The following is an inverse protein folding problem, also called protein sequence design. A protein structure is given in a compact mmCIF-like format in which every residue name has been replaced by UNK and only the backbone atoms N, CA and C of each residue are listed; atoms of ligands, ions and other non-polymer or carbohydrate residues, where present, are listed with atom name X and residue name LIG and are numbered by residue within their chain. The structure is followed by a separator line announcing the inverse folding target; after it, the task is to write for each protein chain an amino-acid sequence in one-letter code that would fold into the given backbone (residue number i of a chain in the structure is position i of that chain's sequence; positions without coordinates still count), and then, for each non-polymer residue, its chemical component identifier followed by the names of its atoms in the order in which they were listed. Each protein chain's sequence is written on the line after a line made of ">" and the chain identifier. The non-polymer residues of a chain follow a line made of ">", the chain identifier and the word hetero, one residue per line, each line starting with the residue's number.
data_IF_027385581955
#
_entry.id   IF_027385581955
#
_cell.length_a   1.000
_cell.length_b   1.000
_cell.length_c   1.000
_cell.angle_alpha   90.00
_cell.angle_beta   90.00
_cell.angle_gamma   90.00
#
_symmetry.space_group_name_H-M   'P 1'
#
loop_
_entity.id
_entity.type
_entity.pdbx_description
1 polymer ?
#
# COMPACT_ATOMS: atom_id res chain seq x y z
N UNK A 1 -33.04 22.38 -37.22
CA UNK A 1 -32.32 22.57 -38.45
C UNK A 1 -30.85 23.61 -37.75
N UNK A 2 -31.09 24.52 -37.20
CA UNK A 2 -29.75 24.73 -35.93
C UNK A 2 -28.70 23.97 -35.74
N UNK A 3 -29.49 22.90 -34.64
CA UNK A 3 -28.40 22.05 -34.30
C UNK A 3 -27.92 20.95 -35.21
N UNK A 4 -28.27 20.74 -36.77
CA UNK A 4 -27.89 20.24 -37.82
C UNK A 4 -26.21 20.73 -37.91
N UNK A 5 -26.45 22.02 -38.34
CA UNK A 5 -25.31 22.89 -38.98
C UNK A 5 -24.32 23.42 -37.61
N UNK A 6 -24.89 23.33 -36.26
CA UNK A 6 -23.27 23.59 -35.56
C UNK A 6 -22.98 22.00 -35.08
N UNK A 7 -23.77 21.21 -35.31
CA UNK A 7 -22.90 19.22 -35.12
C UNK A 7 -22.04 19.73 -36.30
N UNK A 8 -22.40 19.90 -38.31
CA UNK A 8 -21.67 19.56 -39.44
C UNK A 8 -20.22 21.19 -38.59
N UNK A 9 -20.70 22.11 -37.91
CA UNK A 9 -19.56 22.74 -38.27
C UNK A 9 -18.35 22.34 -37.14
N UNK A 10 -18.76 21.90 -36.37
CA UNK A 10 -18.52 21.17 -35.22
C UNK A 10 -17.40 19.66 -35.29
N UNK A 11 -17.87 18.81 -36.13
CA UNK A 11 -17.00 17.80 -36.85
C UNK A 11 -16.13 18.42 -37.81
N UNK A 12 -16.58 19.14 -38.40
CA UNK A 12 -15.63 20.01 -39.67
C UNK A 12 -14.06 20.58 -38.72
N UNK A 13 -14.41 21.08 -37.84
CA UNK A 13 -13.15 21.31 -36.73
C UNK A 13 -12.21 20.49 -36.16
N UNK A 14 -12.84 19.69 -35.74
CA UNK A 14 -12.25 18.18 -35.76
C UNK A 14 -11.59 17.72 -36.67
N UNK A 15 -11.81 17.54 -37.58
CA UNK A 15 -11.60 16.83 -38.73
C UNK A 15 -10.17 17.87 -39.56
N UNK A 16 -10.80 19.15 -39.28
CA UNK A 16 -9.66 20.25 -39.43
C UNK A 16 -8.51 20.30 -38.79
N UNK A 17 -8.39 20.04 -37.52
CA UNK A 17 -7.34 19.85 -36.66
C UNK A 17 -6.76 18.87 -36.49
N UNK A 18 -7.49 17.64 -36.71
CA UNK A 18 -6.81 16.35 -36.77
C UNK A 18 -6.09 16.07 -38.26
N UNK A 19 -5.85 17.13 -39.45
CA UNK A 19 -5.93 17.01 -40.54
C UNK A 19 -4.42 18.14 -40.54
N UNK A 20 -4.47 18.79 -39.86
CA UNK A 20 -3.60 19.57 -39.50
C UNK A 20 -2.49 19.30 -38.65
N UNK A 21 -2.77 18.60 -37.70
CA UNK A 21 -1.45 17.72 -37.00
C UNK A 21 -1.32 16.85 -38.00
N UNK A 22 -1.96 16.00 -38.88
CA UNK A 22 -1.37 14.97 -39.52
C UNK A 22 -0.10 15.84 -40.11
N UNK A 23 -0.60 16.49 -41.20
CA UNK A 23 -0.19 17.31 -42.44
C UNK A 23 1.68 18.07 -41.66
N UNK A 24 1.34 18.38 -40.39
CA UNK A 24 2.50 18.28 -40.01
C UNK A 24 3.50 17.41 -39.90
N UNK A 25 3.15 16.42 -39.64
CA UNK A 25 4.04 14.77 -39.51
C UNK A 25 4.48 14.66 -41.26
N UNK A 26 4.26 15.65 -42.39
CA UNK A 26 4.52 15.69 -43.44
C UNK A 26 6.13 16.00 -43.95
N UNK A 27 6.58 16.47 -42.93
CA UNK A 27 8.14 16.85 -43.42
C UNK A 27 9.09 16.70 -41.96
N UNK A 28 8.76 15.59 -40.98
CA UNK A 28 9.75 15.30 -39.81
C UNK A 28 11.03 14.42 -40.60
N UNK A 29 11.83 14.25 -40.29
CA UNK A 29 13.06 13.35 -40.16
C UNK A 29 12.65 11.70 -40.11
N UNK A 30 12.52 10.81 -41.43
CA UNK A 30 12.22 9.37 -40.75
C UNK A 30 12.67 8.92 -39.61
N UNK A 31 14.49 8.83 -39.32
CA UNK A 31 14.63 8.64 -38.07
C UNK A 31 13.74 8.86 -36.54
N UNK A 32 13.28 10.28 -36.57
CA UNK A 32 12.35 10.55 -35.78
C UNK A 32 10.74 9.97 -35.08
N UNK A 33 10.47 10.10 -36.47
CA UNK A 33 9.31 9.14 -36.49
C UNK A 33 9.03 7.38 -36.07
N UNK A 34 10.77 7.36 -37.01
CA UNK A 34 10.55 5.93 -36.70
C UNK A 34 10.67 5.75 -34.71
N UNK A 35 11.69 6.38 -33.63
CA UNK A 35 11.59 6.49 -33.07
C UNK A 35 10.51 7.07 -31.60
N UNK A 36 9.68 8.20 -32.33
CA UNK A 36 8.45 8.21 -32.02
C UNK A 36 7.35 7.03 -31.93
N UNK A 37 7.45 5.86 -32.95
CA UNK A 37 6.19 5.03 -33.43
C UNK A 37 6.74 4.02 -31.77
N UNK A 38 7.96 3.93 -32.28
CA UNK A 38 8.57 2.91 -30.68
C UNK A 38 8.40 3.35 -29.15
N UNK A 39 8.68 4.50 -28.98
CA UNK A 39 8.34 4.71 -27.83
C UNK A 39 7.12 5.37 -27.60
N UNK A 40 6.03 5.50 -28.54
CA UNK A 40 4.42 5.57 -28.59
C UNK A 40 3.75 4.18 -28.18
N UNK A 41 4.56 2.78 -28.67
CA UNK A 41 4.14 1.59 -28.55
C UNK A 41 4.37 0.80 -27.28
N UNK A 42 5.79 1.90 -26.49
CA UNK A 42 5.93 1.16 -25.29
C UNK A 42 5.05 1.96 -24.31
N UNK A 43 5.07 3.16 -24.28
CA UNK A 43 4.08 4.05 -23.51
C UNK A 43 2.78 3.46 -23.32
N UNK A 44 2.58 2.84 -24.80
CA UNK A 44 0.75 2.13 -25.27
C UNK A 44 1.06 0.08 -24.30
N UNK A 45 1.86 0.17 -24.58
CA UNK A 45 2.32 -1.14 -23.80
C UNK A 45 2.32 -1.03 -22.36
N UNK A 46 2.84 -0.38 -21.78
CA UNK A 46 3.34 -0.03 -20.39
C UNK A 46 1.43 0.81 -19.84
N UNK A 47 1.35 1.19 -20.58
CA UNK A 47 -0.34 2.23 -19.95
C UNK A 47 -1.22 0.21 -19.73
N UNK A 48 -1.28 -0.14 -20.94
CA UNK A 48 -2.03 -1.43 -21.12
C UNK A 48 -1.61 -1.92 -19.87
N UNK A 49 -0.68 -2.84 -19.80
CA UNK A 49 -0.42 -3.45 -18.37
C UNK A 49 -1.02 -2.69 -17.05
N UNK A 50 -0.68 -1.42 -16.81
CA UNK A 50 -0.90 -0.64 -15.65
C UNK A 50 -2.61 -0.91 -15.42
N UNK A 51 -2.96 -0.40 -16.21
CA UNK A 51 -4.83 -0.50 -16.12
C UNK A 51 -5.15 -2.43 -15.98
N UNK A 52 -4.63 -3.52 -16.56
CA UNK A 52 -4.62 -3.91 -15.73
C UNK A 52 -4.48 -4.71 -14.40
N UNK A 53 -3.12 -4.27 -13.83
CA UNK A 53 -3.26 -4.52 -12.56
C UNK A 53 -4.25 -3.93 -11.40
N UNK A 54 -4.56 -2.43 -11.78
CA UNK A 54 -5.83 -1.76 -11.41
C UNK A 54 -6.80 -2.63 -10.28
N UNK A 55 -7.47 -3.19 -11.14
CA UNK A 55 -8.68 -3.96 -10.84
C UNK A 55 -8.01 -5.17 -9.94
N UNK A 56 -7.00 -5.73 -10.56
CA UNK A 56 -6.49 -6.86 -9.72
C UNK A 56 -6.16 -6.75 -8.25
N UNK A 57 -5.29 -5.32 -8.13
CA UNK A 57 -4.74 -5.33 -6.77
C UNK A 57 -6.27 -4.34 -6.33
N UNK A 58 -7.31 -4.10 -6.39
CA UNK A 58 -8.71 -3.80 -5.73
C UNK A 58 -9.22 -4.78 -5.40
N UNK A 59 -9.56 -5.67 -6.46
CA UNK A 59 -9.97 -7.01 -5.86
C UNK A 59 -9.32 -7.82 -4.70
N UNK A 60 -7.84 -7.90 -4.94
CA UNK A 60 -6.82 -8.35 -3.62
C UNK A 60 -7.08 -7.54 -2.42
N UNK A 61 -7.26 -6.00 -2.66
CA UNK A 61 -7.00 -5.50 -1.28
C UNK A 61 -8.44 -5.64 -0.70
N UNK A 62 -9.57 -5.63 -1.46
CA UNK A 62 -11.08 -5.99 -0.79
C UNK A 62 -11.08 -7.24 -0.16
N UNK A 63 -10.54 -8.09 -0.75
CA UNK A 63 -10.29 -9.68 -0.44
C UNK A 63 -9.87 -9.95 0.71
N UNK A 64 -8.29 -9.05 1.10
CA UNK A 64 -7.87 -9.34 2.40
C UNK A 64 -8.44 -8.78 3.49
N UNK A 65 -9.02 -7.37 2.90
CA UNK A 65 -9.77 -6.24 3.86
C UNK A 65 -10.89 -7.28 4.49
N UNK A 66 -11.75 -8.06 3.73
CA UNK A 66 -12.54 -8.43 4.19
C UNK A 66 -12.38 -9.77 4.90
N UNK A 67 -11.24 -10.73 4.59
CA UNK A 67 -10.66 -12.01 5.31
C UNK A 67 -9.11 -11.48 6.45
N UNK A 68 -9.68 -9.94 7.01
CA UNK A 68 -8.28 -9.36 8.17
C UNK A 68 -7.71 -10.81 9.02
N UNK A 69 -8.24 -12.03 9.35
CA UNK A 69 -8.48 -12.92 10.05
C UNK A 69 -7.23 -14.09 9.38
N UNK A 70 -6.86 -14.37 8.16
CA UNK A 70 -6.05 -15.13 7.50
C UNK A 70 -4.79 -14.79 7.33
N UNK A 71 -3.63 -15.30 7.91
CA UNK A 71 -2.56 -15.41 7.83
C UNK A 71 -2.18 -15.01 6.38
N UNK A 72 -2.63 -16.22 5.58
CA UNK A 72 -3.14 -16.27 4.45
C UNK A 72 -3.35 -15.07 3.01
N UNK A 73 -3.99 -13.77 3.88
CA UNK A 73 -3.51 -13.08 2.80
C UNK A 73 -2.97 -11.61 3.12
N UNK A 74 -1.68 -11.99 3.71
CA UNK A 74 -0.94 -11.07 3.26
C UNK A 74 0.19 -11.88 2.37
N UNK A 75 0.33 -13.26 2.40
CA UNK A 75 1.03 -13.87 1.92
C UNK A 75 0.47 -13.81 -0.22
N UNK A 76 -1.14 -13.38 -0.18
CA UNK A 76 -1.46 -13.29 -1.02
C UNK A 76 -0.92 -11.96 -2.09
N UNK A 77 -0.73 -11.31 -1.25
CA UNK A 77 -0.22 -9.53 -1.81
C UNK A 77 1.38 -9.85 -2.18
N UNK A 78 2.13 -11.09 -1.86
CA UNK A 78 3.31 -10.80 -2.35
C UNK A 78 3.76 -11.09 -3.74
N UNK A 79 2.90 -11.53 -4.48
CA UNK A 79 3.09 -12.29 -5.76
C UNK A 79 2.93 -10.62 -6.85
N UNK A 80 1.67 -9.85 -6.28
CA UNK A 80 1.51 -8.77 -7.39
C UNK A 80 2.20 -7.77 -6.56
N UNK A 81 3.23 -7.30 -5.43
CA UNK A 81 3.98 -6.58 -5.38
C UNK A 81 5.22 -6.25 -5.76
N UNK A 82 6.04 -7.97 -5.93
CA UNK A 82 6.68 -8.60 -6.93
C UNK A 82 6.58 -8.22 -8.33
N UNK A 83 5.97 -9.01 -8.54
CA UNK A 83 5.32 -8.34 -10.15
C UNK A 83 4.97 -7.09 -10.08
N UNK A 84 4.68 -6.05 -9.23
CA UNK A 84 4.46 -4.82 -9.84
C UNK A 84 5.83 -3.85 -9.25
N UNK A 85 7.06 -4.09 -8.50
CA UNK A 85 8.14 -4.03 -8.53
C UNK A 85 9.31 -4.73 -9.80
N UNK A 86 8.71 -5.34 -10.16
CA UNK A 86 9.51 -6.12 -11.51
C UNK A 86 9.29 -5.06 -12.61
N UNK A 87 8.08 -4.67 -12.90
CA UNK A 87 7.45 -4.15 -13.96
C UNK A 87 7.84 -2.15 -13.69
N UNK A 88 7.91 -2.02 -12.17
CA UNK A 88 8.66 -0.59 -12.32
C UNK A 88 10.00 -0.35 -12.99
N UNK A 89 10.71 -1.52 -12.07
CA UNK A 89 12.65 -1.53 -12.49
C UNK A 89 12.48 -1.58 -13.63
N UNK A 90 11.37 -2.16 -14.46
CA UNK A 90 11.49 -1.90 -16.53
C UNK A 90 11.27 -0.89 -16.65
N UNK A 91 10.16 0.07 -16.33
CA UNK A 91 9.65 1.26 -17.15
C UNK A 91 10.84 2.18 -16.37
N UNK A 92 11.15 1.88 -15.28
CA UNK A 92 12.98 3.17 -14.58
C UNK A 92 14.02 2.95 -15.37
N UNK A 93 14.13 1.33 -16.17
CA UNK A 93 15.49 1.48 -16.88
C UNK A 93 15.09 2.19 -18.38
N UNK A 94 13.87 1.93 -18.62
CA UNK A 94 13.54 2.57 -19.65
C UNK A 94 13.62 4.35 -20.25
N UNK A 95 13.31 4.49 -18.84
CA UNK A 95 12.94 6.29 -18.46
C UNK A 95 14.75 6.40 -18.21
N UNK A 96 15.52 5.48 -17.66
CA UNK A 96 16.97 6.30 -17.35
C UNK A 96 17.62 5.87 -18.46
N UNK A 97 17.68 5.46 -19.49
CA UNK A 97 18.31 4.70 -20.78
C UNK A 97 17.52 6.34 -21.59
N UNK A 98 16.39 7.13 -21.57
CA UNK A 98 16.01 7.81 -22.35
C UNK A 98 16.49 9.39 -21.55
N UNK A 99 16.63 9.48 -20.69
CA UNK A 99 16.96 10.43 -20.02
C UNK A 99 18.74 10.47 -19.97
N UNK A 100 20.01 9.27 -19.87
CA UNK A 100 21.11 9.60 -20.68
C UNK A 100 20.67 10.18 -22.20
N UNK A 101 20.31 9.66 -22.81
CA UNK A 101 20.13 10.71 -24.07
C UNK A 101 19.56 11.68 -24.49
N UNK A 102 19.06 12.40 -23.31
CA UNK A 102 18.71 13.39 -23.05
C UNK A 102 19.63 14.54 -22.54
N UNK A 103 20.55 13.74 -21.59
CA UNK A 103 21.98 14.84 -21.30
C UNK A 103 23.14 14.67 -22.04
N UNK A 104 22.71 13.93 -23.09
CA UNK A 104 23.93 13.89 -24.44
C UNK A 104 23.73 14.69 -25.39
N UNK A 105 23.66 15.85 -25.98
CA UNK A 105 23.65 16.23 -26.75
C UNK A 105 24.27 15.99 -28.24
N UNK A 106 25.60 15.11 -28.35
CA UNK A 106 25.81 14.96 -29.57
C UNK A 106 25.59 12.91 -29.26
N UNK A 107 24.71 12.57 -28.26
CA UNK A 107 23.99 11.22 -28.84
C UNK A 107 22.55 12.08 -29.40
N UNK A 108 21.99 12.71 -29.41
CA UNK A 108 20.88 14.07 -29.39
C UNK A 108 20.61 13.66 -31.04
N UNK A 109 22.19 14.49 -30.93
CA UNK A 109 22.63 14.87 -32.70
C UNK A 109 23.03 13.84 -33.39
N UNK A 110 23.11 12.56 -32.89
CA UNK A 110 23.66 11.04 -33.84
C UNK A 110 22.12 10.72 -34.33
N UNK A 111 21.62 10.78 -33.61
CA UNK A 111 19.74 10.36 -33.94
C UNK A 111 19.18 11.10 -35.19
N UNK A 112 19.93 11.98 -35.79
CA UNK A 112 19.85 12.92 -37.09
C UNK A 112 20.52 12.22 -38.05
N UNK A 113 20.03 11.03 -38.70
CA UNK A 113 20.90 10.14 -39.56
C UNK A 113 20.90 10.66 -41.23
N UNK A 114 19.49 11.38 -41.24
CA UNK A 114 19.45 12.36 -42.49
C UNK A 114 19.92 13.11 -43.47
N UNK A 115 20.14 14.13 -42.33
CA UNK A 115 20.37 15.26 -42.24
C UNK A 115 21.84 15.00 -42.01
N UNK A 116 22.42 14.00 -40.84
CA UNK A 116 23.95 13.99 -40.62
C UNK A 116 24.78 13.32 -41.99
N UNK A 117 23.54 12.63 -42.67
CA UNK A 117 24.65 12.03 -44.21
C UNK A 117 24.37 13.39 -45.25
N UNK A 118 23.40 13.97 -44.92
CA UNK A 118 23.90 15.76 -46.29
C UNK A 118 24.34 16.04 -45.36
N UNK A 119 24.72 16.98 -43.98
CA UNK A 119 25.78 17.56 -43.91
C UNK A 119 27.30 17.13 -44.47
N UNK A 120 27.45 15.54 -43.93
CA UNK A 120 28.95 14.66 -44.05
C UNK A 120 28.97 15.16 -46.24
N UNK A 121 27.38 14.74 -46.60
CA UNK A 121 28.13 15.05 -48.36
C UNK A 121 28.82 16.74 -48.78
N UNK A 122 28.58 17.54 -47.86
CA UNK A 122 28.44 18.79 -47.72
C UNK A 122 30.03 18.75 -47.49
N UNK A 123 30.82 17.88 -46.65
CA UNK A 123 31.82 18.48 -46.18
C UNK A 123 31.44 19.47 -44.98
N UNK A 124 30.44 19.24 -44.28
CA UNK A 124 30.25 20.31 -42.88
C UNK A 124 29.76 19.29 -41.86
N UNK A 125 30.13 20.01 -40.88
CA UNK A 125 29.20 19.40 -39.59
C UNK A 125 28.23 19.61 -39.04
N UNK A 126 27.17 18.84 -38.16
CA UNK A 126 25.47 19.06 -38.55
C UNK A 126 25.83 20.33 -37.12
N UNK A 127 25.03 21.46 -37.59
CA UNK A 127 24.41 22.44 -36.28
C UNK A 127 23.93 21.88 -35.22
N UNK A 128 25.00 22.45 -34.14
CA UNK A 128 24.47 22.40 -32.25
C UNK A 128 22.67 21.92 -32.24
N UNK A 129 21.92 23.32 -33.20
CA UNK A 129 21.26 23.60 -32.60
C UNK A 129 19.52 23.38 -33.41
N UNK A 130 20.03 21.66 -33.91
CA UNK A 130 18.75 20.75 -34.54
C UNK A 130 18.61 20.05 -33.27
N UNK A 131 19.70 19.50 -32.08
CA UNK A 131 18.86 18.66 -30.99
C UNK A 131 17.78 19.18 -30.58
N UNK A 132 17.17 20.40 -31.03
CA UNK A 132 15.88 20.87 -29.93
C UNK A 132 14.49 20.30 -30.59
N UNK A 133 14.48 19.61 -31.48
CA UNK A 133 12.99 19.09 -32.34
C UNK A 133 13.48 17.51 -31.27
N UNK A 134 14.54 16.65 -31.63
CA UNK A 134 14.65 15.54 -30.63
C UNK A 134 14.38 15.90 -29.10
N UNK A 135 14.66 16.83 -28.73
CA UNK A 135 14.73 16.96 -27.21
C UNK A 135 13.35 17.07 -26.78
N UNK A 136 12.96 18.05 -27.29
CA UNK A 136 11.12 17.84 -27.27
C UNK A 136 10.54 16.71 -27.49
N UNK A 137 10.94 16.03 -28.28
CA UNK A 137 10.28 14.39 -28.59
C UNK A 137 10.63 13.75 -27.07
N UNK A 138 11.86 13.83 -26.92
CA UNK A 138 12.39 12.77 -25.69
C UNK A 138 12.17 13.21 -24.50
N UNK A 139 11.88 14.57 -24.81
CA UNK A 139 11.24 14.95 -23.30
C UNK A 139 9.99 14.39 -22.61
N UNK A 140 8.90 14.46 -24.15
CA UNK A 140 7.63 14.31 -23.94
C UNK A 140 7.41 12.78 -23.35
N UNK A 141 8.33 12.34 -24.19
CA UNK A 141 8.24 10.80 -23.26
C UNK A 141 8.49 10.30 -22.48
N UNK A 142 9.33 10.64 -22.30
CA UNK A 142 10.13 10.83 -20.41
C UNK A 142 9.16 10.98 -19.15
N UNK A 143 8.41 12.55 -19.78
CA UNK A 143 7.21 13.05 -18.88
C UNK A 143 6.28 11.52 -19.04
N UNK A 144 6.00 11.22 -19.92
CA UNK A 144 5.08 9.71 -20.11
C UNK A 144 5.04 8.87 -18.81
N UNK A 145 6.64 8.40 -19.29
CA UNK A 145 7.21 7.11 -18.50
C UNK A 145 7.14 7.44 -17.13
N UNK A 146 7.71 8.87 -16.72
CA UNK A 146 7.26 9.53 -15.58
C UNK A 146 5.91 9.52 -14.96
N UNK A 147 5.13 9.53 -15.59
CA UNK A 147 3.54 9.28 -15.02
C UNK A 147 3.28 7.93 -15.08
N UNK A 148 3.66 7.30 -16.08
CA UNK A 148 3.27 5.99 -15.95
C UNK A 148 4.05 5.01 -13.97
N UNK A 149 5.13 5.69 -13.89
CA UNK A 149 6.38 5.05 -12.83
C UNK A 149 5.27 5.77 -11.64
N UNK A 150 4.98 6.98 -12.07
CA UNK A 150 3.94 7.47 -10.82
C UNK A 150 2.67 6.88 -10.17
N UNK A 151 2.01 5.92 -11.58
CA UNK A 151 0.80 4.85 -11.18
C UNK A 151 1.45 3.99 -10.78
N UNK A 152 2.40 3.34 -10.81
CA UNK A 152 2.88 2.03 -10.43
C UNK A 152 3.72 2.39 -9.25
N UNK A 153 4.39 3.16 -8.64
CA UNK A 153 3.94 3.55 -7.16
C UNK A 153 3.14 3.88 -6.57
N UNK A 154 2.30 4.62 -6.90
CA UNK A 154 0.96 4.75 -6.48
C UNK A 154 0.30 3.56 -6.04
N UNK A 155 -0.16 2.00 -7.12
CA UNK A 155 -0.51 0.59 -6.63
C UNK A 155 0.40 -0.04 -5.27
N UNK A 156 1.83 0.43 -6.10
CA UNK A 156 2.52 -0.49 -4.64
C UNK A 156 2.52 0.23 -3.42
N UNK A 157 2.40 1.31 -3.14
CA UNK A 157 2.30 2.25 -2.03
C UNK A 157 1.15 1.75 -1.25
N UNK A 158 -0.31 1.31 -2.19
CA UNK A 158 -1.37 0.98 -1.67
C UNK A 158 -1.80 -0.81 -1.49
N UNK A 159 -0.55 -1.78 -1.96
CA UNK A 159 -0.28 -2.72 -1.86
C UNK A 159 0.09 -2.49 -0.26
N UNK A 160 1.46 -2.24 -0.11
CA UNK A 160 1.90 -1.88 1.17
C UNK A 160 1.34 -1.51 2.02
N UNK A 161 0.45 -0.14 1.75
CA UNK A 161 0.16 0.73 3.31
C UNK A 161 -1.04 -0.98 4.05
N UNK A 162 -1.68 -1.65 3.15
CA UNK A 162 -2.85 -2.53 3.02
C UNK A 162 -1.90 -3.99 3.56
N UNK A 163 -0.86 -4.38 3.36
CA UNK A 163 0.34 -5.30 4.04
C UNK A 163 0.15 -4.96 5.42
N UNK A 164 0.62 -3.71 5.88
CA UNK A 164 0.91 -2.87 7.06
C UNK A 164 -0.57 -3.16 8.09
N UNK A 165 -1.45 -2.55 7.38
CA UNK A 165 -2.74 -2.58 7.87
C UNK A 165 -3.05 -4.24 8.81
N UNK A 166 -3.28 -5.45 7.44
CA UNK A 166 -3.00 -6.45 8.02
C UNK A 166 -2.25 -7.01 9.17
N UNK A 167 -0.62 -6.80 9.09
CA UNK A 167 0.39 -6.97 9.91
C UNK A 167 -0.34 -6.58 11.79
N UNK A 168 -0.63 -4.90 11.46
CA UNK A 168 -1.44 -4.44 13.23
C UNK A 168 -2.32 -5.13 13.39
N UNK A 169 -3.58 -5.82 12.46
CA UNK A 169 -4.73 -5.91 12.49
C UNK A 169 -4.16 -7.82 13.35
N UNK A 170 -3.13 -8.36 12.83
CA UNK A 170 -3.08 -9.80 13.10
C UNK A 170 -1.94 -9.79 14.41
N UNK A 171 -1.52 -8.67 14.47
CA UNK A 171 -0.66 -8.40 16.24
C UNK A 171 -2.03 -7.76 17.26
N UNK A 172 -3.18 -7.55 16.72
CA UNK A 172 -4.07 -7.12 17.78
C UNK A 172 -4.89 -8.10 18.41
N UNK A 173 -4.75 -9.12 17.22
CA UNK A 173 -5.84 -10.58 17.90
C UNK A 173 -4.82 -11.17 18.51
N UNK A 174 -3.47 -11.40 18.08
CA UNK A 174 -2.65 -12.09 19.07
C UNK A 174 -2.48 -11.57 20.20
N UNK A 175 -2.63 -10.42 20.88
CA UNK A 175 -2.69 -9.58 21.72
C UNK A 175 -3.96 -9.57 22.38
N UNK A 176 -5.18 -9.89 21.67
CA UNK A 176 -5.95 -10.38 22.83
C UNK A 176 -6.31 -11.89 22.84
N UNK A 177 -5.79 -12.65 22.30
CA UNK A 177 -5.80 -14.12 22.65
C UNK A 177 -4.83 -14.04 23.45
N UNK A 178 -3.61 -13.42 23.84
CA UNK A 178 -2.60 -13.56 25.14
C UNK A 178 -3.52 -13.18 26.40
N UNK A 179 -3.99 -11.65 26.30
CA UNK A 179 -5.08 -10.95 27.39
C UNK A 179 -6.16 -12.05 28.03
N UNK A 180 -7.03 -13.01 26.62
CA UNK A 180 -7.79 -13.70 27.22
C UNK A 180 -6.91 -14.81 27.88
N UNK A 181 -6.33 -15.71 27.42
CA UNK A 181 -5.52 -16.89 28.40
C UNK A 181 -4.91 -16.07 29.81
N UNK A 182 -3.91 -15.29 29.62
CA UNK A 182 -3.71 -13.98 30.89
C UNK A 182 -5.42 -14.61 31.80
N UNK A 183 -6.13 -13.98 31.41
CA UNK A 183 -7.75 -14.23 32.46
C UNK A 183 -8.20 -15.32 32.70
N UNK A 184 -7.95 -16.45 31.38
CA UNK A 184 -7.82 -17.92 31.70
C UNK A 184 -7.13 -18.46 32.98
N UNK A 185 -5.73 -18.09 32.72
CA UNK A 185 -4.69 -18.76 33.46
C UNK A 185 -4.89 -17.86 35.41
N UNK A 186 -5.47 -16.85 35.22
CA UNK A 186 -5.69 -15.76 36.76
C UNK A 186 -7.21 -17.17 37.45
N UNK A 187 -7.74 -17.36 36.45
CA UNK A 187 -9.24 -18.07 36.82
C UNK A 187 -8.77 -19.31 37.64
N UNK A 188 -8.21 -19.58 36.72
CA UNK A 188 -7.66 -21.39 36.88
C UNK A 188 -6.52 -21.59 38.41
N UNK A 189 -5.58 -20.24 38.42
CA UNK A 189 -4.93 -20.28 40.03
C UNK A 189 -5.81 -19.84 41.13
N UNK A 190 -6.81 -19.46 40.65
CA UNK A 190 -8.07 -18.87 41.76
C UNK A 190 -8.83 -20.42 42.36
N UNK A 191 -9.42 -21.04 41.05
CA UNK A 191 -9.85 -22.61 41.54
C UNK A 191 -8.59 -23.15 42.10
N UNK A 192 -7.19 -23.26 41.62
CA UNK A 192 -6.40 -24.07 42.51
C UNK A 192 -6.43 -24.04 43.73
N UNK A 193 -5.74 -22.71 44.19
CA UNK A 193 -6.28 -22.87 45.71
C UNK A 193 -7.03 -23.23 46.46
N UNK A 194 -8.72 -22.39 45.92
CA UNK A 194 -9.83 -23.26 46.85
C UNK A 194 -9.54 -24.98 46.33
N UNK A 195 -9.46 -25.70 45.14
CA UNK A 195 -9.24 -27.33 45.37
C UNK A 195 -8.11 -27.88 45.94
N UNK A 196 -6.94 -26.76 46.36
CA UNK A 196 -6.05 -27.11 47.53
C UNK A 196 -6.53 -27.68 48.96
N UNK A 197 -6.91 -26.55 49.23
CA UNK A 197 -7.46 -26.42 50.53
C UNK A 197 -8.69 -27.52 50.91
N UNK A 198 -9.53 -27.59 50.14
CA UNK A 198 -11.03 -28.39 49.84
C UNK A 198 -10.33 -30.17 49.00
N UNK A 199 -9.26 -30.23 48.81
CA UNK A 199 -8.62 -31.78 48.89
C UNK A 199 -7.71 -31.65 49.76
N UNK A 200 -7.18 -30.68 50.95
CA UNK A 200 -6.47 -31.12 52.03
C UNK A 200 -7.66 -31.76 53.37
N UNK A 201 -8.49 -30.93 53.40
CA UNK A 201 -9.55 -31.48 54.05
C UNK A 201 -10.40 -32.81 53.66
N UNK A 202 -10.26 -33.00 52.46
CA UNK A 202 -11.33 -34.00 51.78
C UNK A 202 -9.97 -35.66 51.97
N UNK A 203 -8.97 -34.94 52.36
CA UNK A 203 -8.50 -36.36 52.64
C UNK A 203 -8.64 -37.41 54.13
N UNK A 204 -8.72 -38.52 54.04
CA UNK A 204 -8.67 -38.84 55.30
C UNK A 204 -8.15 -39.04 56.88
N UNK A 205 -8.09 -38.08 57.16
CA UNK A 205 -6.71 -37.83 58.17
C UNK A 205 -7.33 -36.92 59.04
N UNK A 206 -7.47 -37.65 60.69
CA UNK A 206 -8.14 -37.26 61.29
C UNK A 206 -7.34 -35.80 61.73
N UNK A 207 -8.53 -34.67 61.40
CA UNK A 207 -7.90 -33.47 61.70
C UNK A 207 -8.29 -32.58 62.64
N UNK A 208 -9.14 -33.12 63.59
CA UNK A 208 -9.72 -33.09 64.91
C UNK A 208 -10.46 -31.21 64.81
N UNK A 209 -10.74 -30.71 63.66
CA UNK A 209 -11.80 -29.97 63.66
C UNK A 209 -13.24 -30.24 63.23
N UNK A 210 -13.15 -31.64 62.96
CA UNK A 210 -14.76 -32.31 62.05
C UNK A 210 -15.53 -32.35 63.75
N UNK A 211 -15.55 -31.77 64.69
CA UNK A 211 -17.17 -32.18 65.31
C UNK A 211 -17.64 -30.69 65.52
N UNK A 212 -16.91 -30.09 64.94
CA UNK A 212 -17.71 -28.47 65.00
C UNK A 212 -18.67 -27.98 64.00
N UNK A 213 -19.73 -27.90 64.34
CA UNK A 213 -21.27 -27.20 63.68
C UNK A 213 -20.40 -26.79 62.74
N UNK A 214 -19.53 -25.79 62.87
CA UNK A 214 -19.42 -24.39 61.85
C UNK A 214 -17.93 -24.39 60.96
N UNK A 215 -17.03 -25.36 61.20
CA UNK A 215 -15.85 -25.42 60.90
C UNK A 215 -15.95 -25.58 59.11
N UNK A 216 -16.89 -26.73 58.50
CA UNK A 216 -17.19 -27.02 57.12
C UNK A 216 -17.59 -25.43 56.60
N UNK A 217 -18.40 -24.39 57.15
CA UNK A 217 -18.80 -23.41 56.38
C UNK A 217 -17.44 -22.26 57.01
N UNK A 218 -16.75 -21.82 57.60
CA UNK A 218 -15.72 -21.33 57.85
C UNK A 218 -14.57 -21.50 56.53
N UNK A 219 -14.28 -22.70 56.47
CA UNK A 219 -13.28 -23.54 54.98
C UNK A 219 -13.62 -22.99 53.83
N UNK A 220 -15.03 -22.80 53.68
CA UNK A 220 -15.70 -22.65 52.47
C UNK A 220 -15.65 -21.02 52.13
N UNK A 221 -16.20 -20.50 53.43
CA UNK A 221 -16.34 -18.95 53.09
C UNK A 221 -14.60 -18.44 53.07
N UNK A 222 -14.15 -19.09 53.65
CA UNK A 222 -12.59 -18.52 53.78
C UNK A 222 -11.54 -18.39 52.36
N UNK A 223 -12.42 -19.94 51.92
CA UNK A 223 -11.38 -20.32 50.61
C UNK A 223 -11.78 -19.58 49.58
N UNK A 224 -12.99 -19.16 49.31
CA UNK A 224 -13.82 -18.84 48.23
C UNK A 224 -13.77 -17.20 48.40
N UNK A 225 -13.27 -16.92 49.23
CA UNK A 225 -12.89 -15.25 49.56
C UNK A 225 -11.49 -15.05 49.10
N UNK A 226 -10.83 -15.65 49.84
CA UNK A 226 -9.39 -15.79 49.09
C UNK A 226 -9.18 -15.77 47.52
N UNK A 227 -9.67 -16.45 47.06
CA UNK A 227 -9.96 -17.11 45.68
C UNK A 227 -10.65 -16.07 45.06
N UNK A 228 -11.61 -15.10 45.52
CA UNK A 228 -11.80 -13.74 44.45
C UNK A 228 -11.24 -12.88 45.34
N UNK A 229 -10.39 -12.53 46.01
CA UNK A 229 -9.18 -12.12 46.44
C UNK A 229 -8.23 -11.75 45.10
N UNK A 230 -7.46 -13.14 45.06
CA UNK A 230 -6.49 -13.49 44.29
C UNK A 230 -7.38 -12.83 42.97
N UNK A 231 -8.20 -13.38 42.21
CA UNK A 231 -8.90 -12.70 41.07
C UNK A 231 -9.18 -11.72 41.13
N UNK A 232 -9.51 -10.97 41.82
CA UNK A 232 -9.71 -9.27 41.87
C UNK A 232 -8.49 -9.13 42.02
N UNK A 233 -7.70 -8.68 42.36
CA UNK A 233 -6.32 -8.27 43.19
C UNK A 233 -5.32 -8.84 42.00
N UNK A 234 -5.31 -9.84 40.88
CA UNK A 234 -4.68 -9.47 39.52
C UNK A 234 -5.28 -9.05 38.60
N UNK A 235 -6.50 -8.80 38.44
CA UNK A 235 -7.64 -7.82 37.78
C UNK A 235 -6.70 -6.23 37.90
N UNK A 236 -7.03 -6.49 39.21
CA UNK A 236 -6.80 -4.64 39.56
C UNK A 236 -5.52 -4.11 38.87
N UNK A 237 -4.10 -5.32 39.42
CA UNK A 237 -3.30 -5.23 38.83
C UNK A 237 -2.70 -5.06 37.32
N UNK A 238 -3.69 -5.75 36.49
CA UNK A 238 -3.67 -5.74 34.67
C UNK A 238 -4.25 -4.66 34.25
N UNK A 239 -5.61 -4.10 35.05
CA UNK A 239 -6.46 -3.27 34.79
C UNK A 239 -6.05 -1.79 35.04
N UNK A 240 -4.73 -1.23 35.50
CA UNK A 240 -3.88 -0.06 36.59
C UNK A 240 -4.50 0.68 35.84
N UNK A 241 -5.24 1.40 36.17
CA UNK A 241 -5.53 2.98 35.57
C UNK A 241 -4.54 3.87 34.81
N UNK A 242 -3.39 3.42 34.72
CA UNK A 242 -2.13 4.32 34.11
C UNK A 242 -2.74 3.54 32.47
N UNK A 243 -2.67 2.09 32.00
CA UNK A 243 -3.06 2.37 30.93
C UNK A 243 -4.27 2.59 30.06
N UNK A 244 -5.29 2.57 30.53
CA UNK A 244 -6.28 3.91 30.31
C UNK A 244 -6.33 5.10 30.04
N UNK A 245 -5.12 5.77 30.55
CA UNK A 245 -4.57 7.25 30.73
C UNK A 245 -4.17 7.27 29.77
N UNK A 246 -3.15 6.38 29.53
CA UNK A 246 -2.43 6.54 28.22
C UNK A 246 -3.18 6.31 26.39
N UNK A 247 -4.11 5.40 26.72
CA UNK A 247 -5.21 4.62 25.55
C UNK A 247 -6.04 6.05 25.30
N UNK A 248 -6.54 6.93 26.22
CA UNK A 248 -7.07 7.96 25.84
C UNK A 248 -6.30 8.83 25.13
N UNK A 249 -5.18 9.61 25.87
CA UNK A 249 -4.35 10.49 25.08
C UNK A 249 -3.90 10.10 23.41
N UNK A 250 -3.42 9.25 23.25
CA UNK A 250 -3.52 8.26 21.37
C UNK A 250 -4.68 8.66 21.08
N UNK A 251 -5.98 8.45 21.22
CA UNK A 251 -6.84 9.11 20.83
C UNK A 251 -7.00 10.07 20.62
N UNK A 252 -7.14 11.34 21.74
CA UNK A 252 -6.90 12.34 21.31
C UNK A 252 -5.91 13.13 19.73
N UNK A 253 -4.58 12.57 19.99
CA UNK A 253 -3.84 12.76 19.35
C UNK A 253 -4.13 12.40 18.00
N UNK A 254 -4.35 11.09 17.51
CA UNK A 254 -5.69 10.69 16.14
C UNK A 254 -6.77 11.54 16.22
N UNK A 255 -7.45 12.29 16.93
CA UNK A 255 -8.40 13.27 16.82
C UNK A 255 -8.02 14.41 16.33
N UNK A 256 -7.13 14.81 16.65
CA UNK A 256 -6.44 16.00 16.49
C UNK A 256 -6.09 15.97 14.97
N UNK A 257 -5.12 14.91 14.93
CA UNK A 257 -3.99 14.92 13.65
C UNK A 257 -5.64 14.85 12.56
N UNK A 258 -6.36 14.29 12.27
CA UNK A 258 -7.00 14.27 11.53
C UNK A 258 -8.36 15.35 11.02
N UNK A 259 -8.50 15.92 12.50
CA UNK A 259 -9.09 17.36 12.29
C UNK A 259 -8.05 18.62 11.65
N UNK A 260 -6.30 18.17 12.00
CA UNK A 260 -5.50 19.09 10.81
C UNK A 260 -5.67 18.57 9.44
N UNK A 261 -5.25 17.60 9.19
CA UNK A 261 -5.60 16.87 7.69
C UNK A 261 -6.71 17.22 6.92
N UNK A 262 -7.82 17.56 7.72
CA UNK A 262 -9.24 17.48 7.10
C UNK A 262 -9.05 19.57 6.85
N UNK A 263 -8.83 20.32 7.84
CA UNK A 263 -8.54 21.42 7.57
C UNK A 263 -7.11 21.96 6.29
N UNK A 264 -6.53 21.12 6.14
CA UNK A 264 -5.37 21.13 5.59
C UNK A 264 -6.04 21.06 4.02
N UNK A 265 -7.37 20.21 3.26
CA UNK A 265 -7.82 19.85 2.46
C UNK A 265 -9.30 20.69 2.07
N UNK A 266 -9.27 22.20 2.70
CA UNK A 266 -10.39 22.41 2.52
C UNK A 266 -10.06 24.21 2.73
#
# INVERSE_FOLDING_TARGET
>A
MKEALENSTGQNLTLDTQYNVRATYMTEPFELVFIEEILRDACDTFNRRIRLYEPIVDSLLDRVSNEVFSESGVHRLVPIKDSLQEFEMTVKQGLDCLKHLLDNDEDMLGLLLTEGAAARSKGQNLQLKKHESVELLLEEYARQFNGILQEIHYLLQRVQSKQELVALSLDGYRNRMIRMNLYMSIAAVGLATSTTVAGYFGMNLVSGMEESGVAFQYVIVSTTLASLGIFGGSLSYISGSRMKKRAMGRLEEIEAIKGALSDMNA
#
